data_IF_546823830620
#
_entry.id   IF_546823830620
#
_cell.length_a   1.000
_cell.length_b   1.000
_cell.length_c   1.000
_cell.angle_alpha   90.00
_cell.angle_beta   90.00
_cell.angle_gamma   90.00
#
_symmetry.space_group_name_H-M   'P 1'
#
loop_
_entity.id
_entity.type
_entity.pdbx_description
1 polymer ?
#
# COMPACT_ATOMS: atom_id res chain seq x y z
N UNK A 1 -30.80 35.93 -11.35
CA UNK A 1 -29.50 35.53 -11.93
C UNK A 1 -29.57 33.91 -12.34
N UNK A 2 -29.44 33.61 -13.71
CA UNK A 2 -28.90 32.47 -14.14
C UNK A 2 -28.09 31.60 -12.99
N UNK A 3 -28.30 30.23 -12.65
CA UNK A 3 -27.72 29.56 -12.07
C UNK A 3 -26.85 28.92 -12.96
N UNK A 4 -25.55 28.20 -12.71
CA UNK A 4 -24.85 27.31 -13.61
C UNK A 4 -24.91 28.33 -14.89
N UNK A 5 -24.04 28.88 -15.30
CA UNK A 5 -23.91 29.73 -16.48
C UNK A 5 -22.55 28.76 -17.40
N UNK A 6 -23.80 27.83 -18.35
CA UNK A 6 -22.46 26.99 -19.19
C UNK A 6 -23.15 27.68 -20.34
N UNK A 7 -22.17 28.43 -20.50
CA UNK A 7 -22.31 29.96 -22.23
C UNK A 7 -21.37 28.78 -23.07
N UNK A 8 -21.93 28.95 -24.17
CA UNK A 8 -20.93 28.33 -25.38
C UNK A 8 -19.46 28.80 -25.62
N UNK A 9 -18.94 29.79 -24.61
CA UNK A 9 -17.92 30.22 -24.76
C UNK A 9 -17.49 30.58 -22.90
N UNK A 10 -17.45 29.33 -22.28
CA UNK A 10 -16.73 29.67 -20.87
C UNK A 10 -15.67 30.70 -21.00
N UNK A 11 -15.82 31.72 -20.54
CA UNK A 11 -14.95 32.67 -20.16
C UNK A 11 -13.71 32.41 -19.18
N UNK A 12 -13.49 31.33 -19.15
CA UNK A 12 -12.53 30.59 -17.64
C UNK A 12 -11.56 30.70 -18.52
N UNK A 13 -10.89 31.61 -17.74
CA UNK A 13 -9.30 32.09 -17.36
C UNK A 13 -8.72 31.32 -16.02
N UNK A 14 -7.57 30.94 -16.12
CA UNK A 14 -6.81 30.44 -15.08
C UNK A 14 -7.34 30.58 -13.78
N UNK A 15 -7.59 31.73 -13.71
CA UNK A 15 -7.83 33.13 -12.21
C UNK A 15 -9.66 33.17 -11.93
N UNK A 16 -10.05 31.83 -13.03
CA UNK A 16 -12.14 32.12 -12.46
C UNK A 16 -12.07 30.93 -11.69
N UNK A 17 -12.62 31.12 -10.45
CA UNK A 17 -13.09 30.75 -9.23
C UNK A 17 -13.85 29.04 -10.05
N UNK A 18 -13.23 28.29 -10.27
CA UNK A 18 -13.56 26.81 -10.10
C UNK A 18 -14.46 26.24 -10.94
N UNK A 19 -15.27 26.78 -12.00
CA UNK A 19 -16.55 26.27 -12.77
C UNK A 19 -15.64 25.90 -14.22
N UNK A 20 -15.98 24.36 -14.21
CA UNK A 20 -15.11 24.27 -15.30
C UNK A 20 -15.84 24.11 -16.42
N UNK A 21 -16.22 23.40 -17.73
CA UNK A 21 -16.96 23.14 -18.62
C UNK A 21 -16.73 21.34 -18.58
N UNK A 22 -17.50 20.24 -19.09
CA UNK A 22 -17.69 19.16 -19.27
C UNK A 22 -15.93 18.76 -20.18
N UNK A 23 -16.10 19.98 -21.05
CA UNK A 23 -15.03 19.21 -22.14
C UNK A 23 -13.67 19.78 -21.06
N UNK A 24 -13.74 20.86 -20.14
CA UNK A 24 -12.22 20.97 -19.92
C UNK A 24 -11.93 19.74 -18.37
N UNK A 25 -13.52 19.56 -18.13
CA UNK A 25 -13.14 18.67 -16.90
C UNK A 25 -12.51 17.44 -17.16
N UNK A 26 -13.27 17.07 -18.34
CA UNK A 26 -12.58 15.95 -18.97
C UNK A 26 -11.39 15.47 -19.35
N UNK A 27 -11.15 16.72 -20.24
CA UNK A 27 -9.40 17.24 -19.98
C UNK A 27 -8.37 17.32 -19.19
N UNK A 28 -9.03 17.70 -18.09
CA UNK A 28 -8.17 17.75 -16.84
C UNK A 28 -7.90 15.93 -16.23
N UNK A 29 -9.24 15.18 -16.48
CA UNK A 29 -9.50 13.67 -16.32
C UNK A 29 -8.23 13.01 -16.75
N UNK A 30 -8.72 13.32 -18.35
CA UNK A 30 -7.18 12.81 -19.42
C UNK A 30 -5.53 13.17 -18.88
N UNK A 31 -5.77 14.02 -18.12
CA UNK A 31 -4.03 14.76 -18.13
C UNK A 31 -3.85 14.27 -16.43
N UNK A 32 -4.62 13.66 -15.92
CA UNK A 32 -4.55 13.33 -14.13
C UNK A 32 -4.32 14.17 -13.33
N UNK A 33 -4.84 16.04 -13.78
CA UNK A 33 -4.72 16.63 -12.86
C UNK A 33 -6.69 16.80 -12.26
N UNK A 34 -8.05 16.19 -12.50
CA UNK A 34 -9.13 16.10 -12.47
C UNK A 34 -9.02 14.83 -11.65
N UNK A 35 -8.61 14.73 -10.76
CA UNK A 35 -8.92 13.21 -9.73
C UNK A 35 -8.79 13.18 -8.25
N UNK A 36 -8.53 12.12 -6.98
CA UNK A 36 -8.25 12.27 -6.05
C UNK A 36 -6.83 12.20 -6.32
N UNK A 37 -6.26 12.48 -5.07
CA UNK A 37 -4.79 12.50 -4.37
C UNK A 37 -4.63 11.44 -4.54
N UNK A 38 -4.66 9.89 -4.72
CA UNK A 38 -4.54 8.62 -4.99
C UNK A 38 -4.97 8.33 -6.43
N UNK A 39 -3.85 7.54 -7.11
CA UNK A 39 -4.01 6.94 -8.34
C UNK A 39 -3.89 5.69 -8.14
N UNK A 40 -4.62 4.91 -8.45
CA UNK A 40 -4.69 3.44 -8.63
C UNK A 40 -3.63 2.95 -10.04
N UNK A 41 -2.36 2.56 -9.59
CA UNK A 41 -1.68 2.27 -10.92
C UNK A 41 -2.59 0.28 -10.73
N UNK A 42 -2.44 -0.36 -9.99
CA UNK A 42 -2.51 -2.12 -10.08
C UNK A 42 -3.37 -2.68 -8.86
N UNK A 43 -4.16 -3.47 -9.32
CA UNK A 43 -5.25 -4.41 -8.47
C UNK A 43 -4.42 -5.92 -8.79
N UNK A 44 -4.80 -6.74 -7.76
CA UNK A 44 -3.99 -8.13 -8.24
C UNK A 44 -5.11 -9.09 -6.85
N UNK A 45 -6.13 -9.84 -7.66
CA UNK A 45 -6.22 -11.21 -6.53
C UNK A 45 -5.20 -12.36 -6.54
N UNK A 46 -5.35 -12.61 -4.92
CA UNK A 46 -3.86 -13.60 -4.70
C UNK A 46 -4.73 -15.17 -4.69
N UNK A 47 -3.72 -15.61 -5.70
CA UNK A 47 -3.86 -16.89 -6.04
C UNK A 47 -2.66 -17.80 -5.55
N UNK A 48 -1.59 -17.35 -5.04
CA UNK A 48 -0.16 -18.04 -5.31
C UNK A 48 0.53 -17.28 -4.40
N UNK A 49 1.52 -17.74 -4.06
CA UNK A 49 2.85 -17.70 -2.82
C UNK A 49 3.03 -16.57 -2.39
N UNK A 50 3.45 -15.63 -3.77
CA UNK A 50 3.88 -13.99 -3.39
C UNK A 50 2.78 -13.13 -4.48
N UNK A 51 2.53 -12.44 -3.92
CA UNK A 51 1.59 -11.35 -4.84
C UNK A 51 2.97 -10.27 -5.46
N UNK A 52 2.84 -9.49 -6.29
CA UNK A 52 4.39 -8.72 -6.59
C UNK A 52 3.53 -7.95 -7.45
N UNK A 53 3.67 -6.67 -7.22
CA UNK A 53 3.57 -5.22 -8.05
C UNK A 53 5.25 -4.90 -8.16
N UNK A 54 5.20 -5.08 -9.85
CA UNK A 54 6.31 -4.84 -10.41
C UNK A 54 6.62 -3.38 -11.31
N UNK A 55 5.63 -2.19 -11.33
CA UNK A 55 5.42 -1.01 -11.93
C UNK A 55 4.83 -0.41 -10.95
N UNK A 56 5.22 0.05 -10.11
CA UNK A 56 5.16 1.38 -9.16
C UNK A 56 4.80 2.76 -9.74
N UNK A 57 5.09 3.16 -10.72
CA UNK A 57 4.73 4.72 -11.42
C UNK A 57 5.80 5.78 -10.84
N UNK A 58 5.72 6.58 -10.97
CA UNK A 58 6.74 7.77 -10.14
C UNK A 58 6.08 8.75 -9.27
N UNK A 59 6.11 8.25 -8.20
CA UNK A 59 5.43 8.54 -7.00
C UNK A 59 6.54 8.16 -5.47
N UNK A 60 6.60 9.70 -4.96
CA UNK A 60 7.16 9.75 -3.87
C UNK A 60 6.80 8.37 -2.63
N UNK A 61 5.12 8.75 -2.40
CA UNK A 61 4.13 7.80 -1.60
C UNK A 61 3.70 7.11 -2.51
N UNK A 62 3.84 5.51 -2.34
CA UNK A 62 2.81 4.32 -2.48
C UNK A 62 1.96 3.93 -1.50
N UNK A 63 0.72 3.79 -1.72
CA UNK A 63 -0.20 3.08 -0.73
C UNK A 63 -0.77 1.96 -1.10
N UNK A 64 -0.88 0.94 -0.12
CA UNK A 64 -1.18 -0.13 -0.93
C UNK A 64 -2.23 -0.95 -0.06
N UNK A 65 -3.85 -1.34 -0.66
CA UNK A 65 -4.27 -1.78 0.42
C UNK A 65 -4.79 -3.25 0.01
N UNK A 66 -4.96 -3.90 1.12
CA UNK A 66 -5.10 -5.38 1.46
C UNK A 66 -6.52 -6.04 2.38
N UNK A 67 -7.41 -7.01 0.92
CA UNK A 67 -8.53 -7.26 1.99
C UNK A 67 -9.00 -8.33 1.47
N UNK A 68 -9.33 -9.28 2.60
CA UNK A 68 -9.85 -10.52 2.86
C UNK A 68 -9.14 -11.39 2.48
N UNK A 69 -7.41 -10.90 2.94
CA UNK A 69 -6.50 -12.10 2.31
C UNK A 69 -6.08 -13.17 3.36
N UNK A 70 -6.66 -14.49 2.52
CA UNK A 70 -6.29 -15.55 3.45
C UNK A 70 -5.03 -16.46 3.66
N UNK A 71 -4.36 -17.10 4.06
CA UNK A 71 -3.06 -18.09 4.14
C UNK A 71 -3.85 -19.18 3.96
N UNK A 72 -3.08 -19.95 3.46
CA UNK A 72 -3.01 -21.45 3.29
C UNK A 72 -2.47 -22.09 4.30
N UNK A 73 -2.09 -21.90 5.40
CA UNK A 73 -1.41 -22.34 6.61
C UNK A 73 -1.95 -21.45 7.33
N UNK A 74 -2.26 -22.07 8.86
CA UNK A 74 -2.70 -21.40 9.73
C UNK A 74 -0.86 -20.59 10.77
N UNK A 75 -1.26 -19.93 11.46
CA UNK A 75 -0.12 -19.37 12.01
C UNK A 75 1.25 -18.60 11.63
N UNK A 76 0.84 -18.42 10.47
CA UNK A 76 1.87 -18.28 9.62
C UNK A 76 1.84 -16.51 9.20
N UNK A 77 2.82 -15.74 9.46
CA UNK A 77 2.92 -14.31 9.65
C UNK A 77 2.50 -13.69 7.90
N UNK A 78 1.89 -13.11 7.60
CA UNK A 78 1.94 -12.11 6.35
C UNK A 78 2.93 -10.73 6.48
N UNK A 79 3.91 -11.19 5.52
CA UNK A 79 5.22 -10.13 5.10
C UNK A 79 5.28 -9.29 4.14
N UNK A 80 6.03 -8.25 3.84
CA UNK A 80 6.31 -7.98 2.41
C UNK A 80 7.88 -7.85 2.08
N UNK A 81 8.33 -7.72 1.31
CA UNK A 81 9.60 -7.40 0.43
C UNK A 81 9.58 -6.36 -0.19
N UNK A 82 10.92 -5.55 -0.84
CA UNK A 82 11.31 -4.69 -1.63
C UNK A 82 12.12 -5.82 -2.29
N UNK A 83 11.91 -5.27 -3.97
CA UNK A 83 12.91 -5.37 -4.78
C UNK A 83 14.21 -4.88 -5.50
N UNK A 84 14.89 -4.67 -5.80
CA UNK A 84 16.30 -3.57 -6.05
C UNK A 84 16.29 -4.10 -7.36
N UNK A 85 17.28 -3.19 -8.49
CA UNK A 85 17.71 -3.81 -9.26
C UNK A 85 18.94 -5.64 -9.74
N UNK A 86 19.19 -6.29 -8.44
CA UNK A 86 19.54 -7.30 -8.18
C UNK A 86 18.50 -8.36 -7.59
N UNK A 87 17.38 -8.00 -7.59
CA UNK A 87 16.08 -9.05 -6.99
C UNK A 87 15.48 -8.19 -5.42
N UNK A 88 14.78 -9.81 -5.01
CA UNK A 88 14.27 -9.37 -3.89
C UNK A 88 15.05 -9.30 -3.14
N UNK A 89 15.36 -7.96 -2.15
CA UNK A 89 16.05 -7.78 -0.34
C UNK A 89 15.49 -8.34 0.95
N UNK A 90 16.40 -9.76 1.10
CA UNK A 90 16.34 -11.04 1.59
C UNK A 90 16.74 -10.56 3.26
N UNK A 91 17.34 -9.01 3.68
CA UNK A 91 17.35 -9.34 4.73
C UNK A 91 17.72 -7.67 5.03
N UNK A 92 17.75 -7.42 6.28
CA UNK A 92 18.14 -5.56 6.87
C UNK A 92 17.24 -4.92 7.16
N UNK A 93 15.72 -5.68 7.05
CA UNK A 93 14.16 -4.77 7.63
C UNK A 93 14.55 -4.36 9.33
N UNK A 94 14.20 -3.65 9.06
CA UNK A 94 13.71 -3.15 11.00
C UNK A 94 12.25 -2.79 10.93
N UNK A 95 12.10 -2.85 11.97
CA UNK A 95 10.16 -2.63 12.33
C UNK A 95 9.98 -2.55 13.58
N UNK A 96 9.48 -1.66 14.00
CA UNK A 96 8.39 -1.69 15.65
C UNK A 96 7.07 -1.57 15.21
N UNK A 97 6.28 -2.45 16.06
CA UNK A 97 4.72 -2.43 15.89
C UNK A 97 3.97 -2.84 17.10
N UNK A 98 3.14 -2.08 17.03
CA UNK A 98 2.07 -2.56 18.60
C UNK A 98 0.73 -2.97 17.98
N UNK A 99 0.95 -4.14 18.78
CA UNK A 99 -0.71 -4.37 18.38
C UNK A 99 -1.65 -5.05 19.67
N UNK A 100 -3.07 -4.76 19.35
CA UNK A 100 -3.51 -5.28 20.50
C UNK A 100 -4.35 -6.23 19.99
N UNK A 101 -4.21 -7.64 20.93
CA UNK A 101 -4.74 -8.84 21.01
C UNK A 101 -5.46 -9.04 22.15
N UNK A 102 -6.36 -10.22 22.79
CA UNK A 102 -6.85 -10.53 23.95
C UNK A 102 -5.95 -10.72 24.83
N UNK A 103 -4.51 -10.68 24.24
CA UNK A 103 -3.29 -10.79 25.23
C UNK A 103 -2.04 -9.81 25.03
N UNK A 104 -2.47 -8.95 24.17
CA UNK A 104 -2.19 -7.40 24.26
C UNK A 104 -1.09 -7.74 23.40
N UNK A 105 0.50 -6.87 23.31
CA UNK A 105 1.74 -7.06 22.95
C UNK A 105 2.39 -6.10 22.29
N UNK A 106 3.54 -5.98 22.13
CA UNK A 106 4.47 -5.73 21.31
C UNK A 106 5.73 -6.25 20.56
N UNK A 107 5.82 -5.81 19.48
CA UNK A 107 6.69 -6.06 18.44
C UNK A 107 7.78 -5.45 17.81
N UNK A 108 9.33 -5.49 17.67
CA UNK A 108 10.43 -5.04 17.28
C UNK A 108 10.96 -5.92 17.32
N UNK A 109 12.05 -5.87 15.48
CA UNK A 109 12.83 -6.11 15.57
C UNK A 109 13.80 -5.28 14.29
N UNK A 110 14.86 -5.99 14.30
CA UNK A 110 16.44 -5.74 13.23
C UNK A 110 17.23 -6.80 12.45
N UNK A 111 16.93 -6.22 11.38
CA UNK A 111 17.79 -7.16 10.88
C UNK A 111 17.13 -8.61 9.92
N UNK A 112 15.70 -8.08 10.08
CA UNK A 112 14.49 -9.38 9.21
C UNK A 112 15.04 -9.28 8.09
N UNK A 113 14.09 -10.79 7.36
CA UNK A 113 14.28 -10.90 5.84
C UNK A 113 12.69 -10.13 5.47
N UNK A 114 11.86 -9.67 6.42
CA UNK A 114 11.04 -8.84 5.46
C UNK A 114 10.22 -7.56 6.84
N UNK A 115 9.17 -6.76 6.21
CA UNK A 115 8.43 -6.37 6.65
C UNK A 115 7.43 -6.75 7.09
N UNK A 116 6.96 -6.81 8.48
CA UNK A 116 5.90 -7.48 8.80
C UNK A 116 4.34 -7.30 9.03
N UNK A 117 3.44 -7.51 8.49
CA UNK A 117 1.80 -7.03 8.36
C UNK A 117 1.39 -7.95 9.49
N UNK A 118 1.69 -8.96 9.68
CA UNK A 118 0.62 -9.68 10.62
C UNK A 118 1.65 -10.17 11.85
N UNK A 119 1.00 -10.08 13.33
CA UNK A 119 1.84 -11.08 14.13
C UNK A 119 1.37 -12.89 14.20
N UNK A 120 2.05 -13.76 14.93
CA UNK A 120 1.42 -14.80 15.44
C UNK A 120 0.06 -15.08 15.66
N UNK A 121 -0.67 -16.38 15.43
CA UNK A 121 -2.23 -16.22 16.22
C UNK A 121 -3.04 -15.45 15.23
N UNK A 122 -2.66 -14.50 14.90
CA UNK A 122 -3.62 -14.04 13.86
C UNK A 122 -4.03 -13.91 12.81
N UNK A 123 -3.35 -15.32 11.92
CA UNK A 123 -3.55 -15.78 10.83
C UNK A 123 -4.17 -17.15 10.82
N UNK A 124 -4.91 -17.12 10.32
CA UNK A 124 -6.02 -18.60 9.82
C UNK A 124 -6.05 -18.73 8.20
N UNK A 125 -6.54 -20.02 8.19
CA UNK A 125 -6.93 -20.60 7.15
C UNK A 125 -7.95 -21.29 6.56
N UNK A 126 -9.27 -20.64 7.55
CA UNK A 126 -10.15 -21.12 8.19
C UNK A 126 -11.42 -19.75 6.69
N UNK A 127 -12.29 -20.07 6.13
CA UNK A 127 -12.91 -19.35 5.31
C UNK A 127 -13.30 -17.55 5.46
N UNK A 128 -13.56 -17.85 6.90
CA UNK A 128 -13.92 -16.53 7.72
C UNK A 128 -12.85 -15.57 8.48
N UNK A 129 -11.15 -16.39 8.29
CA UNK A 129 -10.24 -16.14 8.98
C UNK A 129 -9.31 -14.81 7.92
N UNK A 130 -9.79 -14.02 7.96
CA UNK A 130 -8.92 -13.18 7.05
C UNK A 130 -8.32 -12.18 7.48
N UNK A 131 -7.29 -10.96 6.92
CA UNK A 131 -6.73 -10.31 6.93
C UNK A 131 -6.98 -8.72 6.44
N UNK A 132 -7.30 -7.73 7.12
CA UNK A 132 -7.28 -6.71 5.97
C UNK A 132 -6.80 -5.78 6.96
N UNK A 133 -6.31 -4.86 5.89
CA UNK A 133 -5.47 -3.56 5.62
C UNK A 133 -4.68 -2.54 5.02
N UNK A 134 -3.60 -1.81 5.26
CA UNK A 134 -3.43 -0.98 4.55
C UNK A 134 -1.69 -0.41 4.72
N UNK A 135 -0.75 -0.52 4.01
CA UNK A 135 0.78 -0.15 3.93
C UNK A 135 0.80 1.63 3.65
N UNK A 136 1.70 2.11 4.11
CA UNK A 136 2.40 3.58 2.97
C UNK A 136 3.86 3.40 3.18
N UNK A 137 4.06 3.68 1.55
CA UNK A 137 5.77 3.26 1.40
C UNK A 137 6.06 4.31 1.03
N UNK A 138 7.50 5.03 1.84
CA UNK A 138 7.73 6.06 1.46
C UNK A 138 9.39 5.99 0.73
N UNK A 139 9.68 6.95 -0.37
CA UNK A 139 11.15 7.26 -0.60
C UNK A 139 11.50 5.34 -1.53
N UNK A 140 10.78 5.03 -2.17
CA UNK A 140 11.02 3.72 -2.82
C UNK A 140 11.63 4.01 -4.07
N UNK A 141 11.39 5.02 -4.37
CA UNK A 141 12.07 5.26 -6.05
C UNK A 141 13.53 6.18 -5.56
N UNK A 142 14.06 6.70 -4.42
CA UNK A 142 14.77 7.63 -4.12
C UNK A 142 15.87 6.92 -3.93
N UNK A 143 17.04 6.74 -4.48
CA UNK A 143 18.54 6.09 -4.09
C UNK A 143 19.20 6.95 -3.32
N UNK A 144 18.71 8.06 -2.84
CA UNK A 144 19.81 8.67 -1.76
C UNK A 144 19.07 8.75 -0.26
N UNK A 145 17.78 7.49 -0.32
CA UNK A 145 17.34 8.09 1.09
C UNK A 145 16.72 6.31 1.51
N UNK A 146 16.64 6.35 2.97
CA UNK A 146 16.34 4.96 3.50
C UNK A 146 14.66 4.63 2.42
N UNK A 147 14.37 3.50 2.58
CA UNK A 147 12.75 3.54 2.20
C UNK A 147 12.24 2.98 3.73
N UNK A 148 11.06 3.83 3.76
CA UNK A 148 9.83 3.45 4.91
C UNK A 148 9.21 3.26 4.88
N UNK A 149 8.20 2.38 5.80
CA UNK A 149 6.73 2.00 5.33
C UNK A 149 5.65 2.68 7.02
N UNK A 150 4.68 3.01 6.87
CA UNK A 150 3.68 2.61 7.97
C UNK A 150 2.55 1.61 7.31
N UNK A 151 2.08 0.97 8.85
CA UNK A 151 1.31 0.42 8.45
C UNK A 151 -0.07 -0.03 9.51
N UNK A 152 -1.49 -0.86 9.46
CA UNK A 152 -2.50 -0.63 10.06
C UNK A 152 -2.72 -2.12 9.67
N UNK A 153 -3.09 -3.23 10.49
CA UNK A 153 -3.87 -3.78 10.05
C UNK A 153 -5.06 -4.69 10.95
N UNK A 154 -5.68 -5.83 10.85
CA UNK A 154 -6.81 -6.02 11.69
C UNK A 154 -7.25 -7.82 10.97
N UNK A 155 -6.85 -8.42 11.82
CA UNK A 155 -7.13 -9.86 11.47
C UNK A 155 -7.85 -10.55 12.67
N UNK A 156 -8.34 -11.77 12.05
CA UNK A 156 -9.02 -12.65 13.29
C UNK A 156 -8.97 -13.99 12.49
N UNK A 157 -8.71 -15.14 13.66
CA UNK A 157 -8.21 -16.06 13.34
C UNK A 157 -8.90 -17.07 14.64
N UNK A 158 -8.02 -17.28 15.55
CA UNK A 158 -8.01 -17.58 16.72
C UNK A 158 -8.06 -17.03 18.13
N UNK A 159 -7.31 -15.64 17.63
CA UNK A 159 -7.68 -14.18 18.55
C UNK A 159 -7.92 -13.49 17.18
N UNK A 160 -8.59 -12.31 17.76
CA UNK A 160 -8.58 -10.71 17.21
C UNK A 160 -7.45 -10.05 17.17
N UNK A 161 -6.92 -9.35 16.52
CA UNK A 161 -5.76 -8.73 16.15
C UNK A 161 -5.77 -7.57 15.52
N UNK A 162 -5.71 -6.41 15.92
CA UNK A 162 -5.43 -4.98 15.35
C UNK A 162 -4.02 -4.63 15.69
N UNK A 163 -3.04 -4.43 14.60
CA UNK A 163 -1.82 -4.11 14.43
C UNK A 163 -1.33 -2.60 14.18
N UNK A 164 -0.55 -1.92 14.48
CA UNK A 164 -0.34 -0.76 14.12
C UNK A 164 1.35 -0.62 14.35
N UNK A 165 2.39 0.28 13.31
CA UNK A 165 3.62 0.59 13.30
C UNK A 165 3.89 0.90 12.23
N UNK A 166 5.18 0.36 12.08
CA UNK A 166 5.88 1.09 11.03
C UNK A 166 7.51 0.48 10.76
N UNK A 167 8.07 0.55 9.71
CA UNK A 167 9.30 -0.22 9.85
C UNK A 167 10.44 0.20 8.46
N UNK A 168 11.69 0.23 8.46
CA UNK A 168 12.52 0.64 7.88
C UNK A 168 13.36 -0.22 6.70
N UNK A 169 13.84 -0.24 5.58
CA UNK A 169 14.71 -0.42 5.19
C UNK A 169 16.03 0.32 5.16
N UNK A 170 17.33 0.40 6.11
CA UNK A 170 17.89 1.79 6.22
C UNK A 170 19.15 1.13 5.20
N UNK A 171 18.75 0.95 3.76
CA UNK A 171 19.50 1.18 2.83
C UNK A 171 19.38 2.08 1.55
N UNK A 172 20.45 2.85 1.37
CA UNK A 172 19.72 3.92 0.38
C UNK A 172 20.03 3.84 -1.13
N UNK A 173 18.67 3.03 -1.77
CA UNK A 173 19.12 2.29 -3.02
C UNK A 173 17.01 2.78 -3.59
N UNK A 174 17.09 2.68 -4.82
CA UNK A 174 15.61 2.19 -5.31
C UNK A 174 15.28 1.11 -5.17
N UNK A 175 13.99 1.03 -4.98
CA UNK A 175 13.38 -0.22 -5.13
C UNK A 175 11.92 0.02 -6.35
N UNK A 176 12.20 -0.89 -6.84
CA UNK A 176 11.42 -0.81 -8.25
C UNK A 176 10.37 -2.12 -8.46
N UNK A 177 9.94 -3.14 -6.79
CA UNK A 177 8.72 -3.65 -6.75
C UNK A 177 8.68 -3.82 -5.36
N UNK A 178 7.46 -4.23 -4.81
CA UNK A 178 6.65 -4.60 -3.61
C UNK A 178 6.27 -5.91 -3.96
N UNK A 179 6.17 -7.37 -2.89
CA UNK A 179 6.10 -8.00 -2.58
C UNK A 179 5.10 -8.59 -1.53
N UNK A 180 4.09 -8.93 -1.43
CA UNK A 180 3.57 -9.81 -0.58
C UNK A 180 3.73 -10.90 -0.52
N UNK A 181 3.97 -11.89 0.52
CA UNK A 181 4.58 -13.06 1.07
C UNK A 181 4.00 -13.73 2.69
N UNK A 182 4.42 -14.84 2.70
CA UNK A 182 4.17 -15.50 4.08
C UNK A 182 5.41 -15.90 4.53
N UNK A 183 5.58 -15.73 5.37
CA UNK A 183 7.09 -15.84 6.30
C UNK A 183 7.53 -17.19 6.43
N UNK A 184 6.63 -18.48 6.12
CA UNK A 184 7.17 -19.68 6.22
C UNK A 184 6.63 -20.33 4.30
N UNK A 185 6.60 -19.71 3.82
CA UNK A 185 6.51 -19.75 2.17
C UNK A 185 4.93 -20.66 1.74
N UNK A 186 3.76 -20.61 2.43
CA UNK A 186 2.49 -21.03 2.28
C UNK A 186 2.05 -19.87 1.22
N UNK A 187 1.34 -20.44 0.65
CA UNK A 187 0.34 -20.04 -0.54
C UNK A 187 -0.80 -18.31 0.23
N UNK A 188 -0.66 -17.48 -0.48
CA UNK A 188 -1.77 -16.48 -0.53
C UNK A 188 -3.30 -17.12 -0.80
N UNK A 189 -4.33 -17.78 -0.56
CA UNK A 189 -4.70 -18.00 -0.98
C UNK A 189 -6.26 -17.21 -1.74
N UNK A 190 -6.47 -16.43 -1.15
CA UNK A 190 -7.40 -15.40 -1.21
C UNK A 190 -6.58 -13.80 -0.78
N UNK A 191 -7.82 -13.18 -1.60
CA UNK A 191 -7.34 -11.26 -1.20
C UNK A 191 -7.12 -10.78 -2.39
N UNK A 192 -7.41 -9.39 -2.01
CA UNK A 192 -7.44 -8.25 -3.21
C UNK A 192 -6.59 -7.42 -2.68
N UNK A 193 -5.20 -7.08 -3.02
CA UNK A 193 -4.22 -6.07 -2.91
C UNK A 193 -4.36 -4.99 -4.25
N UNK A 194 -4.52 -4.01 -3.85
CA UNK A 194 -4.47 -2.51 -4.57
C UNK A 194 -3.06 -1.59 -4.36
N UNK A 195 -2.33 -1.38 -5.38
CA UNK A 195 -1.42 -0.50 -5.25
C UNK A 195 -1.89 0.72 -5.99
N UNK A 196 -1.78 2.17 -4.95
CA UNK A 196 -1.92 3.41 -5.35
C UNK A 196 -0.74 4.36 -5.46
N UNK A 197 -0.21 5.10 -6.16
CA UNK A 197 0.34 6.05 -5.89
C UNK A 197 -0.45 7.70 -5.17
N UNK A 198 0.21 7.91 -4.43
CA UNK A 198 -0.07 9.67 -3.84
C UNK A 198 0.29 10.77 -4.49
N UNK A 199 -0.32 10.90 -5.02
CA UNK A 199 0.57 12.54 -5.88
C UNK A 199 0.53 13.67 -5.17
N UNK A 200 1.64 13.94 -5.15
CA UNK A 200 1.72 15.13 -4.31
C UNK A 200 1.49 16.73 -5.38
N UNK A 201 0.75 17.26 -4.84
CA UNK A 201 0.14 18.10 -6.02
C UNK A 201 1.56 19.50 -5.57
N UNK A 202 2.13 19.69 -5.92
CA UNK A 202 3.30 21.01 -6.12
C UNK A 202 2.49 22.42 -6.76
N UNK A 203 1.82 23.21 -5.48
CA UNK A 203 1.56 24.47 -6.09
C UNK A 203 2.60 25.58 -6.18
N UNK A 204 2.97 25.44 -7.35
CA UNK A 204 4.42 26.68 -8.16
C UNK A 204 3.87 27.65 -7.86
#
# INVERSE_FOLDING_TARGET
MPYGYLGTTPNQQLNNSGVFSVEEALALKNLGELGGSMELIQSQTASDAVVNFTNLGDYDVHFVTFNNVMLSTDDELLGHRLSNASGSVTSGYQFAIQYNADSGGNGASVNTSYGYLSTLGASGNAVREVKNGYVYYYNLLNSSKYSFCTLQSYSKASVTESLFGGGVLPTAETHNAISFLTTGGSAITSGTFKLYGVKQIWVT
#
